data_IF_251548887104
#
_entry.id   IF_251548887104
#
_cell.length_a   1.000
_cell.length_b   1.000
_cell.length_c   1.000
_cell.angle_alpha   90.00
_cell.angle_beta   90.00
_cell.angle_gamma   90.00
#
_symmetry.space_group_name_H-M   'P 1'
#
loop_
_entity.id
_entity.type
_entity.pdbx_description
1 polymer ?
#
# COMPACT_ATOMS: atom_id res chain seq x y z
N UNK A 1 -1.20 0.37 -40.60
CA UNK A 1 -0.53 -0.07 -39.07
C UNK A 1 -1.40 0.38 -38.70
N UNK A 2 -2.05 -1.02 -37.88
CA UNK A 2 -2.76 -1.06 -36.90
C UNK A 2 -2.58 0.06 -35.53
N UNK A 3 -3.83 1.11 -35.60
CA UNK A 3 -3.96 1.80 -34.01
C UNK A 3 -3.71 1.13 -32.97
N UNK A 4 -3.01 1.25 -31.88
CA UNK A 4 -2.98 0.13 -30.81
C UNK A 4 -3.25 1.22 -29.77
N UNK A 5 -4.86 0.73 -29.32
CA UNK A 5 -5.35 1.35 -28.22
C UNK A 5 -4.04 1.15 -26.83
N UNK A 6 -3.61 2.68 -26.21
CA UNK A 6 -3.31 1.94 -24.75
C UNK A 6 -4.15 2.52 -23.61
N UNK A 7 -4.12 1.92 -22.50
CA UNK A 7 -4.61 2.14 -21.45
C UNK A 7 -3.59 2.72 -20.08
N UNK A 8 -4.28 3.97 -19.18
CA UNK A 8 -3.05 3.76 -18.51
C UNK A 8 -2.97 2.40 -17.48
N UNK A 9 -1.97 2.40 -16.91
CA UNK A 9 -1.57 1.47 -16.56
C UNK A 9 -2.05 1.66 -14.72
N UNK A 10 -2.68 1.32 -13.85
CA UNK A 10 -2.96 1.58 -12.58
C UNK A 10 -3.16 0.28 -11.82
N UNK A 11 -1.69 0.20 -10.85
CA UNK A 11 -1.67 -1.07 -10.13
C UNK A 11 -2.65 -1.19 -9.05
N UNK A 12 -3.66 -0.22 -8.64
CA UNK A 12 -4.78 -0.94 -7.62
C UNK A 12 -5.94 -1.88 -8.08
N UNK A 13 -6.04 -1.83 -9.80
CA UNK A 13 -6.81 -2.20 -10.18
C UNK A 13 -6.49 -4.36 -10.01
N UNK A 14 -5.45 -4.44 -9.62
CA UNK A 14 -4.75 -5.77 -9.36
C UNK A 14 -4.40 -6.34 -8.28
N UNK A 15 -4.72 -5.11 -7.07
CA UNK A 15 -4.38 -5.62 -5.66
C UNK A 15 -5.46 -5.75 -4.80
N UNK A 16 -6.45 -6.91 -5.75
CA UNK A 16 -7.68 -7.70 -5.43
C UNK A 16 -7.52 -8.27 -4.32
N UNK A 17 -6.65 -9.18 -4.07
CA UNK A 17 -6.51 -10.49 -3.17
C UNK A 17 -5.03 -10.03 -2.24
N UNK A 18 -5.41 -10.78 -1.24
CA UNK A 18 -4.23 -10.79 -0.20
C UNK A 18 -2.73 -11.44 -1.00
N UNK A 19 -2.88 -12.08 -1.04
CA UNK A 19 -1.12 -13.09 -1.65
C UNK A 19 -1.00 -12.18 -2.68
N UNK A 20 -1.78 -11.08 -3.63
CA UNK A 20 -1.08 -10.30 -4.54
C UNK A 20 -1.10 -9.36 -3.84
N UNK A 21 -1.04 -8.56 -2.82
CA UNK A 21 -1.07 -7.44 -1.61
C UNK A 21 0.35 -7.85 -1.03
N UNK A 22 0.58 -9.15 -0.63
CA UNK A 22 1.52 -10.01 0.20
C UNK A 22 3.09 -9.61 -0.51
N UNK A 23 2.74 -10.33 -1.74
CA UNK A 23 4.29 -10.77 -2.68
C UNK A 23 4.72 -9.10 -2.73
N UNK A 24 3.73 -8.00 -3.37
CA UNK A 24 4.04 -7.15 -3.68
C UNK A 24 4.82 -6.01 -2.41
N UNK A 25 4.16 -6.23 -1.44
CA UNK A 25 4.81 -5.83 -0.18
C UNK A 25 6.31 -6.27 0.33
N UNK A 26 6.33 -7.34 -0.30
CA UNK A 26 7.39 -8.48 0.24
C UNK A 26 8.65 -7.75 -0.55
N UNK A 27 8.04 -7.99 -2.11
CA UNK A 27 8.85 -7.07 -2.90
C UNK A 27 10.03 -6.01 -2.27
N UNK A 28 8.87 -4.91 -1.91
CA UNK A 28 9.38 -3.59 -1.80
C UNK A 28 10.12 -3.39 -0.17
N UNK A 29 9.39 -4.58 0.85
CA UNK A 29 10.57 -4.35 1.60
C UNK A 29 11.61 -5.21 1.29
N UNK A 30 12.11 -6.06 0.38
CA UNK A 30 13.44 -6.21 0.12
C UNK A 30 14.12 -5.83 -0.30
N UNK A 31 13.66 -4.85 -1.66
CA UNK A 31 14.57 -4.44 -2.49
C UNK A 31 14.38 -2.78 -2.35
N UNK A 32 13.74 -2.10 -2.02
CA UNK A 32 12.82 -0.69 -2.36
C UNK A 32 13.25 -0.12 -0.76
N UNK A 33 13.03 1.43 -0.53
CA UNK A 33 13.12 2.56 0.00
C UNK A 33 11.92 2.47 0.66
N UNK A 34 11.94 3.48 1.75
CA UNK A 34 10.78 3.81 2.63
C UNK A 34 9.59 4.78 1.79
N UNK A 35 10.31 5.39 0.72
CA UNK A 35 8.66 5.84 -0.43
C UNK A 35 8.43 5.15 -1.13
N UNK A 36 8.71 4.45 -1.73
CA UNK A 36 8.27 3.06 -2.42
C UNK A 36 7.39 2.20 -1.79
N UNK A 37 7.96 2.17 -0.10
CA UNK A 37 6.99 1.43 0.91
C UNK A 37 5.62 2.36 1.15
N UNK A 38 5.98 3.57 1.12
CA UNK A 38 4.83 4.58 1.65
C UNK A 38 3.81 4.41 0.30
N UNK A 39 4.20 4.60 -0.74
CA UNK A 39 3.75 4.48 -2.16
C UNK A 39 3.22 2.98 -2.47
N UNK A 40 3.51 1.97 -2.17
CA UNK A 40 2.91 0.92 -1.70
C UNK A 40 1.46 0.80 -1.06
N UNK A 41 2.19 1.24 0.42
CA UNK A 41 0.65 1.04 1.35
C UNK A 41 -0.42 2.11 0.82
N UNK A 42 -0.29 3.43 -0.09
CA UNK A 42 -1.55 4.04 -0.91
C UNK A 42 -1.89 3.43 -1.57
N UNK A 43 -0.93 2.41 -2.53
CA UNK A 43 -1.64 1.95 -3.67
C UNK A 43 -3.05 0.94 -3.53
N UNK A 44 -2.65 0.10 -2.13
CA UNK A 44 -2.70 -1.35 -1.37
C UNK A 44 -3.83 -0.40 -1.15
N UNK A 45 -4.14 0.87 -0.22
CA UNK A 45 -4.92 1.19 0.59
C UNK A 45 -6.22 2.06 -0.89
N UNK A 46 -5.54 2.62 -1.82
CA UNK A 46 -6.65 2.76 -2.94
C UNK A 46 -7.88 2.22 -3.44
N UNK A 47 -6.96 0.33 -3.46
CA UNK A 47 -7.65 -0.62 -3.76
C UNK A 47 -8.74 -1.04 -3.17
N UNK A 48 -8.66 -1.00 -1.85
CA UNK A 48 -9.19 -1.74 -0.60
C UNK A 48 -10.44 -0.50 -0.33
N UNK A 49 -9.87 0.46 0.00
CA UNK A 49 -10.45 1.78 0.16
C UNK A 49 -10.34 2.87 1.55
N UNK A 50 -10.31 4.02 1.08
CA UNK A 50 -9.76 4.36 2.10
C UNK A 50 -10.34 4.33 3.78
N UNK A 51 -11.89 4.69 3.37
CA UNK A 51 -12.74 4.88 4.58
C UNK A 51 -12.13 3.74 5.42
N UNK A 52 -12.27 2.64 4.46
CA UNK A 52 -11.94 0.77 5.31
C UNK A 52 -10.95 0.67 6.24
N UNK A 53 -10.02 1.63 5.33
CA UNK A 53 -8.92 1.37 6.19
C UNK A 53 -8.69 2.20 7.89
N UNK A 54 -9.10 3.74 7.23
CA UNK A 54 -9.86 4.68 8.10
C UNK A 54 -10.55 3.79 9.40
N UNK A 55 -11.49 3.08 9.08
CA UNK A 55 -12.30 2.42 10.53
C UNK A 55 -11.47 1.23 11.08
N UNK A 56 -10.37 0.57 10.43
CA UNK A 56 -9.69 -0.72 10.84
C UNK A 56 -8.43 -0.10 11.87
N UNK A 57 -8.35 1.18 11.32
CA UNK A 57 -6.54 1.45 11.79
C UNK A 57 -6.80 2.32 13.08
N UNK A 58 -8.55 3.06 12.78
CA UNK A 58 -8.69 4.25 14.29
C UNK A 58 -7.82 5.32 13.78
N UNK A 59 -7.08 5.68 12.21
CA UNK A 59 -6.41 6.48 11.44
C UNK A 59 -8.00 7.31 11.06
N UNK A 60 -7.76 9.11 11.02
CA UNK A 60 -8.32 9.82 10.12
C UNK A 60 -7.65 9.71 9.07
N UNK A 61 -8.93 9.88 7.78
CA UNK A 61 -8.87 9.53 6.30
C UNK A 61 -7.04 10.50 5.95
N UNK A 62 -7.50 12.13 6.45
CA UNK A 62 -6.72 12.97 6.26
C UNK A 62 -5.16 12.59 6.58
N UNK A 63 -4.80 12.21 8.07
CA UNK A 63 -3.98 11.64 8.17
C UNK A 63 -3.18 10.47 7.59
N UNK A 64 -4.13 9.19 6.98
CA UNK A 64 -3.30 8.61 5.67
C UNK A 64 -2.86 9.13 4.47
N UNK A 65 -3.79 10.13 3.76
CA UNK A 65 -3.48 10.04 3.18
C UNK A 65 -2.00 11.16 3.09
N UNK A 66 -2.15 12.03 4.22
CA UNK A 66 -0.32 12.55 4.88
C UNK A 66 0.55 11.38 4.77
N UNK A 67 0.20 10.22 5.55
CA UNK A 67 0.91 9.09 5.64
C UNK A 67 2.31 8.56 4.93
N UNK A 68 1.14 8.84 3.58
CA UNK A 68 1.36 8.16 2.24
C UNK A 68 2.19 8.94 1.18
N UNK A 69 2.30 10.14 1.73
CA UNK A 69 3.09 10.76 0.54
C UNK A 69 4.18 10.99 0.85
N UNK A 70 5.25 10.69 -0.32
CA UNK A 70 6.62 11.06 -0.49
C UNK A 70 7.48 11.82 0.27
N UNK A 71 8.32 11.51 1.16
CA UNK A 71 9.01 12.23 1.77
C UNK A 71 8.59 12.18 3.48
N UNK A 72 7.49 11.78 3.63
CA UNK A 72 6.89 11.52 5.25
C UNK A 72 7.70 10.39 6.13
N UNK A 73 7.76 10.60 6.98
CA UNK A 73 8.55 10.02 7.95
C UNK A 73 7.73 9.35 8.83
N UNK A 74 6.43 8.37 8.46
CA UNK A 74 5.41 8.14 9.60
C UNK A 74 6.32 7.15 11.07
N UNK A 75 5.84 7.08 12.10
CA UNK A 75 5.98 6.11 12.61
C UNK A 75 5.98 4.83 12.73
N UNK A 76 6.71 3.80 12.92
CA UNK A 76 6.65 2.49 12.52
C UNK A 76 5.48 1.67 13.31
N UNK A 77 4.74 1.93 14.27
CA UNK A 77 3.50 1.63 14.59
C UNK A 77 2.27 1.77 14.10
N UNK A 78 2.44 3.47 13.06
CA UNK A 78 1.40 3.53 11.85
C UNK A 78 1.69 2.48 11.42
N UNK A 79 2.79 2.43 10.57
CA UNK A 79 2.98 1.46 9.55
C UNK A 79 2.54 -0.09 9.94
N UNK A 80 2.76 -0.56 10.72
CA UNK A 80 2.14 -1.79 11.50
C UNK A 80 0.95 -1.79 11.74
N UNK A 81 0.11 -0.72 11.76
CA UNK A 81 -1.39 -0.51 11.90
C UNK A 81 -2.09 -0.78 10.62
N UNK A 82 -1.37 -0.06 9.74
CA UNK A 82 -2.28 -0.29 8.06
C UNK A 82 -1.72 -1.41 7.45
N UNK A 83 -0.44 -2.39 7.78
CA UNK A 83 -0.30 -3.29 7.37
C UNK A 83 -1.52 -4.31 7.58
N UNK A 84 -1.53 -4.79 8.91
CA UNK A 84 -2.36 -5.22 9.79
C UNK A 84 -3.89 -4.90 9.15
N UNK A 85 -4.14 -3.88 9.03
CA UNK A 85 -5.68 -3.56 8.45
C UNK A 85 -5.81 -4.09 7.05
N UNK A 86 -4.59 -4.27 6.19
CA UNK A 86 -4.65 -5.29 4.92
C UNK A 86 -4.97 -6.15 4.65
N UNK A 87 -5.03 -6.99 6.09
CA UNK A 87 -4.86 -8.41 6.46
C UNK A 87 -3.92 -9.27 6.29
N UNK A 88 -2.52 -8.60 6.09
CA UNK A 88 -1.31 -9.30 5.61
C UNK A 88 -0.52 -8.93 7.07
N UNK A 89 0.62 -9.91 7.15
CA UNK A 89 1.21 -9.67 8.37
C UNK A 89 3.33 -9.26 7.65
N UNK A 90 4.14 -9.16 8.27
CA UNK A 90 5.41 -8.57 8.25
C UNK A 90 6.07 -9.87 8.59
N UNK A 91 7.10 -10.96 8.30
CA UNK A 91 7.94 -11.27 8.35
C UNK A 91 9.28 -11.47 8.20
N UNK A 92 10.02 -11.85 9.36
CA UNK A 92 11.41 -11.50 9.19
C UNK A 92 12.05 -12.88 8.89
N UNK A 93 13.36 -12.83 7.75
CA UNK A 93 13.73 -14.07 7.68
C UNK A 93 15.67 -13.91 7.45
N UNK A 94 16.21 -15.46 7.07
CA UNK A 94 17.75 -15.03 7.61
C UNK A 94 18.16 -15.96 6.31
#
# INVERSE_FOLDING_TARGET
MSNVELTNFDIAQYLDNKEVIAEYLSQILADGDMDELLEALGNIAKAKGMSQIASETGLGRESLYKTFHKGTKPKFDTIMKVISSLGVKVQVTA
#
